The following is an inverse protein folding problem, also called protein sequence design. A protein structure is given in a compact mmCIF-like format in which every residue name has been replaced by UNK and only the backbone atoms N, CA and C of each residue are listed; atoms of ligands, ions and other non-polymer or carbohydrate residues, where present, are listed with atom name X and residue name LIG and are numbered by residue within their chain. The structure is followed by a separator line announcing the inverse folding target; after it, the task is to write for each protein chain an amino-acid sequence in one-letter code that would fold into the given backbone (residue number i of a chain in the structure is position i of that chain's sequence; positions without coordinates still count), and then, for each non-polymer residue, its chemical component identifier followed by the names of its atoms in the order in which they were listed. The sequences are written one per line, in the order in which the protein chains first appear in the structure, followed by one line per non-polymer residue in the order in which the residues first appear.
data_IF_746686285787
#
_entry.id   IF_746686285787
#
_cell.length_a   1.000
_cell.length_b   1.000
_cell.length_c   1.000
_cell.angle_alpha   90.00
_cell.angle_beta   90.00
_cell.angle_gamma   90.00
#
_symmetry.space_group_name_H-M   'P 1'
#
loop_
_entity.id
_entity.type
_entity.pdbx_description
1 polymer ?
#
# COMPACT_ATOMS: atom_id res chain seq x y z
N UNK A 1 -21.41 10.86 -18.56
CA UNK A 1 -20.20 10.98 -17.82
C UNK A 1 -19.15 10.65 -18.68
N UNK A 2 -17.68 10.96 -18.63
CA UNK A 2 -16.38 10.81 -19.13
C UNK A 2 -15.77 9.91 -18.48
N UNK A 3 -15.44 8.40 -18.85
CA UNK A 3 -14.87 7.53 -18.29
C UNK A 3 -13.31 8.31 -17.97
N UNK A 4 -12.78 8.59 -19.21
CA UNK A 4 -11.31 9.32 -18.97
C UNK A 4 -11.03 10.40 -17.90
N UNK A 5 -12.33 11.12 -17.87
CA UNK A 5 -12.28 12.73 -17.11
C UNK A 5 -12.70 11.81 -15.50
N UNK A 6 -13.14 11.22 -15.30
CA UNK A 6 -13.46 10.55 -14.27
C UNK A 6 -12.27 9.58 -13.67
N UNK A 7 -11.57 8.82 -14.01
CA UNK A 7 -10.48 8.25 -14.06
C UNK A 7 -9.42 9.39 -13.94
N UNK A 8 -9.16 10.54 -14.82
CA UNK A 8 -8.39 11.62 -14.46
C UNK A 8 -8.69 12.24 -13.27
N UNK A 9 -9.68 12.13 -12.56
CA UNK A 9 -10.39 12.46 -11.51
C UNK A 9 -9.80 11.96 -10.17
N UNK A 10 -9.78 10.86 -10.42
CA UNK A 10 -9.58 9.78 -9.35
C UNK A 10 -8.23 9.84 -9.11
N UNK A 11 -7.24 9.94 -10.08
CA UNK A 11 -5.91 9.48 -9.73
C UNK A 11 -5.34 10.73 -9.51
N UNK A 12 -5.57 12.47 -9.53
CA UNK A 12 -5.50 13.67 -9.27
C UNK A 12 -5.75 13.54 -7.86
N UNK A 13 -6.86 13.25 -7.67
CA UNK A 13 -6.96 12.82 -5.93
C UNK A 13 -5.94 12.45 -5.10
N UNK A 14 -5.52 11.42 -5.76
CA UNK A 14 -4.74 10.41 -5.15
C UNK A 14 -3.09 10.93 -5.23
N UNK A 15 -2.90 12.01 -6.03
CA UNK A 15 -1.68 12.89 -6.05
C UNK A 15 -1.40 13.88 -4.97
N UNK A 16 -0.27 13.53 -3.99
CA UNK A 16 -0.14 13.98 -2.27
C UNK A 16 1.08 14.41 -2.68
N UNK A 17 2.60 14.37 -3.55
CA UNK A 17 3.72 14.39 -3.74
C UNK A 17 4.38 13.65 -3.23
N UNK A 18 3.80 12.40 -2.83
CA UNK A 18 4.89 11.28 -2.83
C UNK A 18 3.90 10.30 -3.65
N UNK A 19 2.74 9.84 -3.90
CA UNK A 19 2.15 8.63 -4.14
C UNK A 19 2.40 8.83 -6.13
N UNK A 20 2.37 10.01 -6.58
CA UNK A 20 2.16 9.90 -7.75
C UNK A 20 3.93 9.44 -7.99
N UNK A 21 4.74 9.21 -7.64
CA UNK A 21 6.43 8.78 -7.73
C UNK A 21 6.39 7.15 -7.52
N UNK A 22 5.39 6.44 -6.91
CA UNK A 22 5.61 5.24 -6.74
C UNK A 22 4.51 4.41 -7.16
N UNK A 23 3.40 5.04 -7.42
CA UNK A 23 1.81 4.55 -8.07
C UNK A 23 1.49 4.62 -9.02
N UNK A 24 0.50 4.60 -9.51
CA UNK A 24 -0.70 5.00 -10.85
C UNK A 24 -1.27 3.93 -11.26
N UNK A 25 -1.64 3.88 -12.82
CA UNK A 25 -2.40 3.59 -13.71
C UNK A 25 -1.67 3.59 -14.71
N UNK A 26 -1.76 1.49 -14.68
CA UNK A 26 -0.88 1.28 -16.36
C UNK A 26 -1.79 0.27 -16.79
N UNK A 27 -1.88 1.06 -18.63
CA UNK A 27 -2.70 0.56 -19.15
C UNK A 27 -1.71 -0.13 -20.31
N UNK A 28 -1.43 -1.34 -20.61
CA UNK A 28 -0.62 -2.07 -21.74
C UNK A 28 -1.84 -3.06 -22.51
N UNK A 29 -0.80 -3.55 -23.53
CA UNK A 29 -1.51 -4.56 -24.66
C UNK A 29 -1.02 -5.95 -24.33
N UNK A 30 -2.00 -6.90 -24.28
CA UNK A 30 -1.66 -8.64 -24.01
C UNK A 30 -0.72 -9.06 -25.30
N UNK A 31 -0.19 -10.05 -25.38
CA UNK A 31 0.28 -10.69 -26.38
C UNK A 31 -0.94 -11.76 -27.39
N UNK A 32 -1.82 -11.34 -26.63
CA UNK A 32 -3.20 -11.47 -27.92
C UNK A 32 -3.65 -10.24 -27.89
N UNK A 33 -4.76 -10.41 -28.85
CA UNK A 33 -5.34 -8.74 -29.07
C UNK A 33 -5.98 -8.62 -27.96
N UNK A 34 -6.16 -7.34 -27.24
CA UNK A 34 -6.23 -7.07 -25.76
C UNK A 34 -5.85 -5.82 -24.96
N UNK A 35 -6.57 -5.89 -23.73
CA UNK A 35 -5.71 -4.49 -22.63
C UNK A 35 -5.66 -5.42 -21.39
N UNK A 36 -4.24 -5.04 -21.25
CA UNK A 36 -3.85 -4.83 -19.40
C UNK A 36 -4.72 -3.82 -18.79
N UNK A 37 -5.16 -3.40 -17.73
CA UNK A 37 -5.14 -2.39 -16.94
C UNK A 37 -4.67 -2.70 -15.10
N UNK A 38 -3.58 -1.83 -14.75
CA UNK A 38 -3.67 -2.18 -13.86
C UNK A 38 -2.94 -0.95 -12.75
N UNK A 39 -4.17 -0.68 -11.60
CA UNK A 39 -4.51 0.79 -10.90
C UNK A 39 -3.79 0.27 -9.11
N UNK A 40 -2.77 0.94 -8.85
CA UNK A 40 -2.23 0.89 -7.96
C UNK A 40 -3.61 1.15 -6.42
N UNK A 41 -3.47 0.75 -5.78
CA UNK A 41 -4.46 1.23 -4.30
C UNK A 41 -4.06 1.34 -3.18
N UNK A 42 -2.92 1.12 -3.34
CA UNK A 42 -2.02 1.59 -1.81
C UNK A 42 -2.10 2.92 -1.54
N UNK A 43 -1.95 3.12 -0.36
CA UNK A 43 -2.16 4.23 0.37
C UNK A 43 -3.40 5.81 -0.25
N UNK A 44 -4.52 4.89 -0.97
CA UNK A 44 -5.55 5.24 -1.40
C UNK A 44 -7.12 4.87 -0.55
N UNK A 45 -7.98 5.43 -0.54
CA UNK A 45 -9.28 5.29 -0.14
C UNK A 45 -9.43 3.35 -0.14
N UNK A 46 -8.86 3.22 -1.45
CA UNK A 46 -9.23 1.74 -2.05
C UNK A 46 -8.57 0.61 -1.13
N UNK A 47 -7.63 0.84 -0.15
CA UNK A 47 -6.72 0.03 -0.26
C UNK A 47 -7.81 -0.84 0.75
N UNK A 48 -7.00 -2.47 1.00
CA UNK A 48 -7.79 -3.17 2.01
C UNK A 48 -9.30 -3.61 1.58
N UNK A 49 -10.16 -2.55 0.50
CA UNK A 49 -11.49 -2.70 0.17
C UNK A 49 -11.99 -4.10 -0.83
N UNK A 50 -12.80 -4.71 -0.47
CA UNK A 50 -13.40 -5.91 -0.78
C UNK A 50 -13.78 -5.78 -2.80
N UNK A 51 -13.01 -6.63 -3.26
CA UNK A 51 -13.64 -6.33 -4.84
C UNK A 51 -13.90 -8.23 -4.68
N UNK A 52 -15.48 -7.87 -5.46
CA UNK A 52 -16.21 -9.40 -6.18
C UNK A 52 -15.46 -9.20 -7.25
N UNK A 53 -15.00 -10.55 -7.37
CA UNK A 53 -14.10 -10.84 -9.12
C UNK A 53 -15.23 -10.63 -10.55
N UNK A 54 -14.85 -10.01 -11.50
CA UNK A 54 -15.98 -9.88 -12.47
C UNK A 54 -15.25 -10.17 -13.13
N UNK A 55 -15.74 -11.15 -13.82
CA UNK A 55 -15.86 -11.93 -15.65
C UNK A 55 -17.22 -11.85 -16.23
N UNK A 56 -16.68 -12.15 -17.36
CA UNK A 56 -17.95 -11.85 -18.67
C UNK A 56 -17.09 -12.73 -19.88
N UNK A 57 -17.15 -13.98 -20.17
CA UNK A 57 -16.75 -14.40 -21.56
C UNK A 57 -18.16 -14.57 -22.45
N UNK A 58 -18.50 -14.23 -23.53
CA UNK A 58 -19.06 -14.70 -24.27
C UNK A 58 -18.24 -15.69 -25.47
N UNK A 59 -16.93 -15.16 -25.38
CA UNK A 59 -16.12 -16.30 -26.48
C UNK A 59 -15.05 -16.23 -26.02
N UNK A 60 -14.11 -16.77 -26.37
CA UNK A 60 -12.30 -16.70 -26.63
C UNK A 60 -12.06 -15.47 -27.06
N UNK A 61 -12.61 -14.50 -28.07
CA UNK A 61 -12.29 -13.62 -28.18
C UNK A 61 -13.27 -11.92 -28.06
N UNK A 62 -13.93 -12.67 -26.76
CA UNK A 62 -15.02 -11.40 -26.19
C UNK A 62 -15.12 -12.11 -25.08
N UNK A 63 -14.22 -11.27 -24.22
CA UNK A 63 -13.69 -11.47 -22.72
C UNK A 63 -13.37 -10.13 -21.66
N UNK A 64 -13.40 -10.32 -20.71
CA UNK A 64 -13.57 -9.18 -19.52
C UNK A 64 -12.98 -9.65 -18.74
N UNK A 65 -11.92 -9.91 -17.75
CA UNK A 65 -11.35 -10.15 -16.06
C UNK A 65 -11.54 -9.27 -15.78
N UNK A 66 -12.10 -8.70 -14.40
CA UNK A 66 -11.37 -7.68 -13.15
C UNK A 66 -11.07 -8.10 -12.00
N UNK A 67 -9.93 -8.38 -11.17
CA UNK A 67 -9.94 -8.75 -9.66
C UNK A 67 -8.99 -7.17 -8.85
N UNK A 68 -9.19 -7.89 -7.80
CA UNK A 68 -8.19 -6.87 -6.44
C UNK A 68 -7.19 -8.29 -6.19
N UNK A 69 -6.19 -7.98 -6.73
CA UNK A 69 -5.02 -8.69 -5.95
C UNK A 69 -3.89 -7.48 -5.50
N UNK A 70 -2.65 -8.28 -3.89
CA UNK A 70 -1.85 -7.11 -3.69
C UNK A 70 -2.14 -5.38 -4.03
N UNK A 71 -3.66 -5.40 -2.93
CA UNK A 71 -3.54 -3.92 -3.49
C UNK A 71 -3.59 -3.28 -4.72
N UNK A 72 -4.16 -4.05 -5.89
CA UNK A 72 -4.15 -3.38 -7.17
C UNK A 72 -5.37 -4.11 -7.73
N UNK A 73 -6.01 -3.06 -8.23
CA UNK A 73 -7.15 -3.93 -9.07
C UNK A 73 -6.44 -4.28 -10.36
N UNK A 74 -6.50 -4.98 -11.06
CA UNK A 74 -6.07 -5.80 -12.33
C UNK A 74 -7.57 -6.20 -13.18
N UNK A 75 -7.71 -5.30 -14.05
CA UNK A 75 -8.68 -5.51 -15.27
C UNK A 75 -7.64 -6.37 -16.63
N UNK A 76 -8.47 -7.70 -17.05
CA UNK A 76 -7.82 -7.86 -18.60
C UNK A 76 -8.70 -8.16 -19.30
N UNK A 77 -8.99 -7.77 -20.95
CA UNK A 77 -9.87 -8.06 -21.67
C UNK A 77 -9.38 -8.10 -23.31
N UNK A 78 -10.55 -8.34 -24.23
CA UNK A 78 -10.18 -8.27 -25.62
C UNK A 78 -9.94 -6.85 -26.04
N UNK A 79 -9.61 -6.59 -27.12
CA UNK A 79 -9.08 -5.37 -27.82
C UNK A 79 -10.32 -3.88 -27.82
N UNK A 80 -11.62 -4.46 -27.66
CA UNK A 80 -12.74 -3.60 -27.16
C UNK A 80 -13.04 -3.55 -25.65
N UNK A 81 -12.35 -3.97 -25.17
CA UNK A 81 -12.79 -4.04 -23.84
C UNK A 81 -12.21 -2.52 -22.52
N UNK A 82 -11.18 -2.40 -23.38
CA UNK A 82 -10.44 -0.75 -22.18
C UNK A 82 -11.72 0.05 -21.52
N UNK A 83 -12.91 0.42 -22.45
CA UNK A 83 -13.46 1.41 -21.67
C UNK A 83 -14.47 0.55 -20.05
N UNK A 84 -14.54 -0.51 -20.57
CA UNK A 84 -15.18 -1.29 -19.82
C UNK A 84 -14.21 -1.57 -18.74
N UNK A 85 -13.26 -2.34 -18.82
CA UNK A 85 -12.55 -2.42 -17.69
C UNK A 85 -12.25 -0.95 -16.63
N UNK A 86 -12.20 0.03 -17.12
CA UNK A 86 -11.88 1.13 -16.19
C UNK A 86 -13.47 1.47 -15.87
N UNK A 87 -14.60 1.40 -16.47
CA UNK A 87 -15.55 1.52 -15.90
C UNK A 87 -16.36 0.48 -15.13
N UNK A 88 -15.59 -0.72 -14.90
CA UNK A 88 -15.92 -1.46 -13.99
C UNK A 88 -14.76 -1.14 -12.72
N UNK A 89 -13.64 -0.51 -12.66
CA UNK A 89 -13.13 -0.23 -11.47
C UNK A 89 -13.94 1.07 -10.96
N UNK A 90 -13.94 2.12 -12.05
CA UNK A 90 -15.03 3.31 -11.07
C UNK A 90 -15.97 2.94 -10.22
N UNK A 91 -17.14 1.93 -11.14
CA UNK A 91 -18.15 1.82 -10.55
C UNK A 91 -18.13 1.58 -9.08
N UNK A 92 -17.04 0.55 -9.23
CA UNK A 92 -16.95 0.24 -7.57
C UNK A 92 -15.92 0.86 -6.85
N UNK A 93 -14.97 1.55 -7.18
CA UNK A 93 -14.53 2.43 -6.16
C UNK A 93 -15.83 3.91 -6.01
N UNK A 94 -16.77 4.09 -6.46
CA UNK A 94 -18.02 4.99 -6.56
C UNK A 94 -18.66 4.00 -5.45
N UNK A 95 -18.98 2.77 -5.42
CA UNK A 95 -19.73 2.10 -4.36
C UNK A 95 -19.31 1.84 -2.92
N UNK A 96 -17.93 2.07 -2.80
CA UNK A 96 -17.29 1.90 -1.62
C UNK A 96 -17.20 3.02 -0.67
N UNK A 97 -17.37 3.83 -1.07
CA UNK A 97 -18.03 5.32 -0.28
C UNK A 97 -18.81 6.76 -1.37
N UNK A 98 -19.39 7.30 -0.55
CA UNK A 98 -19.71 8.35 -0.77
C UNK A 98 -18.95 9.53 -1.20
N UNK A 99 -17.80 9.47 -0.43
CA UNK A 99 -16.38 10.82 -1.09
C UNK A 99 -15.15 9.89 -1.54
N UNK A 100 -15.39 9.00 -2.63
CA UNK A 100 -15.03 7.89 -3.36
C UNK A 100 -13.34 8.58 -3.62
N UNK A 101 -13.39 10.21 -3.94
CA UNK A 101 -12.31 10.88 -4.08
C UNK A 101 -11.41 11.83 -2.81
N UNK A 102 -12.09 11.36 -1.72
CA UNK A 102 -11.17 11.68 -0.52
C UNK A 102 -9.80 11.11 -0.11
N UNK A 103 -8.73 10.90 -0.43
CA UNK A 103 -7.51 10.65 -0.17
C UNK A 103 -8.02 10.04 1.70
N UNK A 104 -7.35 9.19 1.87
CA UNK A 104 -7.01 8.76 3.26
C UNK A 104 -6.69 9.93 3.99
N UNK A 105 -7.47 10.41 5.55
CA UNK A 105 -6.76 11.45 6.24
C UNK A 105 -5.22 11.23 6.80
N UNK A 106 -4.64 11.95 6.71
CA UNK A 106 -3.04 12.16 7.01
C UNK A 106 -2.98 11.21 8.69
N UNK A 107 -1.85 10.73 8.52
CA UNK A 107 -1.46 9.93 9.56
C UNK A 107 -1.10 10.85 10.43
N UNK A 108 -1.47 11.38 11.95
CA UNK A 108 -0.93 12.32 13.24
C UNK A 108 0.56 12.16 13.13
N UNK A 109 1.08 13.19 13.71
CA UNK A 109 2.79 13.16 14.05
C UNK A 109 2.92 11.98 14.82
N UNK A 110 1.73 11.75 15.58
CA UNK A 110 1.87 10.41 17.16
C UNK A 110 1.87 9.19 16.29
N UNK A 111 0.91 9.07 15.01
CA UNK A 111 0.92 7.87 14.65
C UNK A 111 1.96 7.50 13.78
N UNK A 112 2.90 8.47 12.87
CA UNK A 112 3.77 8.37 11.57
C UNK A 112 4.90 8.02 12.95
N UNK A 113 4.76 8.79 14.11
CA UNK A 113 5.92 8.67 14.70
C UNK A 113 5.74 7.62 15.48
N UNK A 114 5.01 6.64 15.92
CA UNK A 114 4.76 4.98 16.08
C UNK A 114 5.29 4.28 14.79
N UNK A 115 4.59 4.13 13.92
CA UNK A 115 5.68 3.58 12.61
C UNK A 115 6.64 3.77 12.03
N UNK A 116 7.56 4.54 12.71
CA UNK A 116 9.18 4.81 12.41
C UNK A 116 9.46 4.52 13.57
N UNK A 117 8.99 3.90 14.85
CA UNK A 117 9.62 3.19 15.66
C UNK A 117 9.27 1.89 15.62
N UNK A 118 8.34 1.42 15.38
CA UNK A 118 8.24 -0.17 14.90
C UNK A 118 8.95 -0.32 13.33
N UNK A 119 9.44 0.43 12.71
CA UNK A 119 10.31 0.11 11.56
C UNK A 119 11.85 -0.03 11.97
N UNK A 120 11.93 0.74 12.55
CA UNK A 120 13.30 1.11 13.27
C UNK A 120 13.73 -0.25 14.74
N UNK A 121 12.61 -0.63 15.24
CA UNK A 121 12.64 -2.38 15.79
C UNK A 121 12.97 -3.04 15.44
N UNK A 122 12.43 -3.56 14.18
CA UNK A 122 12.04 -4.52 13.31
C UNK A 122 13.65 -4.41 12.39
N UNK A 123 14.56 -3.62 12.11
CA UNK A 123 15.45 -3.24 11.70
C UNK A 123 16.54 -3.87 12.52
N UNK A 124 16.31 -3.22 14.07
CA UNK A 124 17.73 -3.84 15.25
C UNK A 124 17.44 -5.10 15.42
N UNK A 125 16.35 -6.20 14.84
CA UNK A 125 16.50 -7.54 14.78
C UNK A 125 16.33 -8.11 16.79
N UNK A 126 16.63 -9.13 16.88
CA UNK A 126 16.64 -10.10 18.55
C UNK A 126 18.00 -9.78 19.08
N UNK A 127 17.83 -10.03 20.15
CA UNK A 127 19.00 -9.41 21.05
C UNK A 127 19.57 -11.18 21.21
N UNK A 128 21.29 -10.71 20.66
CA UNK A 128 21.78 -12.08 20.57
C UNK A 128 22.51 -12.94 22.53
N UNK A 129 22.50 -14.09 22.20
CA UNK A 129 22.70 -14.68 23.99
C UNK A 129 23.76 -14.44 24.57
N UNK A 130 24.67 -14.04 23.91
CA UNK A 130 26.17 -14.49 24.68
C UNK A 130 26.68 -13.11 24.93
N UNK A 131 26.06 -12.01 24.75
CA UNK A 131 26.95 -10.26 25.43
C UNK A 131 25.76 -9.36 26.03
N UNK A 132 25.47 -8.95 27.52
CA UNK A 132 25.03 -8.31 28.10
C UNK A 132 25.18 -6.63 27.29
N UNK A 133 23.84 -6.08 27.12
CA UNK A 133 23.89 -4.42 27.06
C UNK A 133 25.25 -4.18 27.62
N UNK A 134 25.21 -3.05 26.87
CA UNK A 134 27.13 -2.03 27.54
C UNK A 134 25.93 -0.76 28.37
N UNK A 135 25.08 -0.88 28.54
CA UNK A 135 24.35 0.36 29.33
C UNK A 135 24.40 0.32 30.92
N UNK A 136 24.64 1.04 31.55
CA UNK A 136 24.73 0.93 33.01
C UNK A 136 24.01 0.09 33.79
N UNK A 137 23.86 -0.63 34.45
CA UNK A 137 22.67 -1.32 35.10
C UNK A 137 21.78 -2.53 34.72
N UNK A 138 21.86 -1.94 32.90
CA UNK A 138 21.37 -3.41 32.04
C UNK A 138 21.63 -4.57 32.46
N UNK A 139 20.68 -5.39 32.43
CA UNK A 139 20.33 -6.95 32.39
C UNK A 139 20.01 -7.56 30.64
N UNK A 140 19.64 -6.52 30.16
CA UNK A 140 19.55 -7.32 28.72
C UNK A 140 20.65 -7.69 27.76
N UNK A 141 20.39 -8.72 26.42
CA UNK A 141 21.35 -9.00 25.97
C UNK A 141 21.50 -7.52 24.84
N UNK A 142 22.84 -7.26 24.02
CA UNK A 142 22.86 -6.65 23.22
C UNK A 142 22.09 -7.28 21.63
N UNK A 143 22.15 -6.20 20.59
CA UNK A 143 21.86 -6.92 19.47
C UNK A 143 22.88 -7.34 18.59
N UNK A 144 22.67 -7.83 17.16
CA UNK A 144 24.01 -8.43 16.64
C UNK A 144 24.73 -7.53 16.11
N UNK A 145 24.07 -6.39 16.07
CA UNK A 145 24.73 -4.84 15.29
C UNK A 145 25.02 -3.63 16.08
N UNK A 146 24.97 -3.87 17.57
CA UNK A 146 24.85 -2.64 18.29
C UNK A 146 25.30 -3.35 19.72
N UNK A 147 26.32 -2.57 20.79
CA UNK A 147 26.96 -2.94 21.61
C UNK A 147 25.63 -2.80 22.81
N UNK A 148 24.69 -2.12 22.38
CA UNK A 148 23.54 -1.85 23.25
C UNK A 148 21.73 -3.01 22.84
N UNK A 149 21.32 -2.91 24.24
CA UNK A 149 20.19 -4.10 23.40
C UNK A 149 19.23 -3.03 22.89
N UNK A 150 17.75 -3.90 21.83
CA UNK A 150 16.91 -3.03 21.79
C UNK A 150 16.50 -1.75 22.16
N UNK A 151 16.24 -1.90 23.40
CA UNK A 151 15.89 -0.30 24.34
C UNK A 151 16.86 0.64 23.99
N UNK A 152 18.04 0.13 24.79
CA UNK A 152 19.13 1.39 24.74
C UNK A 152 19.43 1.72 23.15
N UNK A 153 19.48 0.86 22.20
CA UNK A 153 20.07 1.28 21.12
C UNK A 153 18.99 2.45 20.57
N UNK A 154 17.44 1.79 20.64
CA UNK A 154 16.25 2.79 20.07
C UNK A 154 16.66 4.21 20.51
N UNK A 155 16.83 4.23 21.70
CA UNK A 155 16.89 5.60 22.63
C UNK A 155 18.20 6.53 22.17
N UNK A 156 19.34 5.67 21.96
CA UNK A 156 20.08 6.69 21.35
C UNK A 156 20.30 6.91 19.91
N UNK A 157 19.23 5.93 18.90
CA UNK A 157 19.12 6.73 17.51
C UNK A 157 18.05 7.59 17.75
N UNK A 158 17.04 7.56 18.77
CA UNK A 158 15.74 8.40 18.21
C UNK A 158 15.77 9.63 19.46
N UNK A 159 17.11 9.60 20.06
CA UNK A 159 17.20 10.76 21.26
C UNK A 159 15.69 11.13 22.16
N UNK A 160 14.77 9.67 22.29
CA UNK A 160 14.45 10.14 23.77
C UNK A 160 13.91 8.64 23.97
N UNK A 161 12.94 8.41 24.81
CA UNK A 161 12.64 7.32 25.49
C UNK A 161 11.79 5.99 24.71
N UNK A 162 12.28 4.84 25.22
CA UNK A 162 11.68 3.60 24.59
C UNK A 162 10.33 3.96 24.92
N UNK A 163 9.83 3.18 23.33
CA UNK A 163 8.13 3.01 23.47
C UNK A 163 7.18 2.44 24.98
N UNK A 164 6.48 2.54 25.24
CA UNK A 164 5.77 1.56 26.60
C UNK A 164 5.01 0.48 25.94
N UNK A 165 4.42 0.74 24.81
CA UNK A 165 3.81 -0.15 24.11
C UNK A 165 4.62 -1.22 23.16
N UNK A 166 6.22 -1.42 23.02
CA UNK A 166 6.60 -2.09 22.54
C UNK A 166 7.48 -3.49 23.26
N UNK A 167 6.57 -3.87 24.36
CA UNK A 167 7.30 -5.16 24.57
C UNK A 167 7.17 -6.41 24.36
#
# INVERSE_FOLDING_TARGET
MSILADIQKWYASNCDGNWEHSFGVTIDTLDNPGWSVTIDLEDTNLEGKNFEPFQNEASEERWIHCSVKENKFRGAGDETKLEEILKVFLDWAKSQNEDWLKPPEPLTDEELQSLEDEELLNLLGEEIETELCKSEGCTHKRIKNSVMCRRHHFEMVKNRPFPERAN
#
